data_IF_730219376731
#
_entry.id   IF_730219376731
#
_cell.length_a   1.000
_cell.length_b   1.000
_cell.length_c   1.000
_cell.angle_alpha   90.00
_cell.angle_beta   90.00
_cell.angle_gamma   90.00
#
_symmetry.space_group_name_H-M   'P 1'
#
loop_
_entity.id
_entity.type
_entity.pdbx_description
1 polymer ?
#
# COMPACT_ATOMS: atom_id res chain seq x y z
N UNK A 1 7.94 -14.48 -6.30
CA UNK A 1 7.80 -13.00 -4.97
C UNK A 1 6.86 -12.40 -5.67
N UNK A 2 6.79 -11.29 -6.67
CA UNK A 2 5.80 -10.65 -7.21
C UNK A 2 4.73 -11.50 -7.45
N UNK A 3 4.74 -12.60 -8.49
CA UNK A 3 3.41 -13.37 -8.65
C UNK A 3 2.66 -14.12 -8.08
N UNK A 4 2.94 -13.77 -6.30
CA UNK A 4 2.23 -14.13 -4.77
C UNK A 4 1.69 -12.85 -4.67
N UNK A 5 2.28 -11.85 -4.21
CA UNK A 5 1.90 -10.52 -4.20
C UNK A 5 0.69 -10.03 -5.04
N UNK A 6 0.69 -10.16 -6.12
CA UNK A 6 -0.04 -10.16 -7.29
C UNK A 6 -1.72 -10.74 -6.82
N UNK A 7 -1.53 -12.05 -6.32
CA UNK A 7 -3.16 -12.26 -5.65
C UNK A 7 -3.91 -12.71 -4.77
N UNK A 8 -2.07 -12.30 -3.60
CA UNK A 8 -2.93 -12.31 -1.91
C UNK A 8 -3.36 -10.97 -1.74
N UNK A 9 -4.72 -11.70 -1.12
CA UNK A 9 -5.83 -10.68 -1.18
C UNK A 9 -5.47 -10.09 0.18
N UNK A 10 -5.77 -8.68 0.88
CA UNK A 10 -5.72 -8.22 1.68
C UNK A 10 -7.46 -7.34 2.32
N UNK A 11 -8.06 -7.31 1.67
CA UNK A 11 -9.44 -6.52 2.19
C UNK A 11 -10.31 -7.07 1.04
N UNK A 12 -12.02 -7.01 1.04
CA UNK A 12 -12.76 -6.81 0.39
C UNK A 12 -13.45 -6.18 0.10
N UNK A 13 -13.21 -4.77 1.02
CA UNK A 13 -13.42 -3.58 0.61
C UNK A 13 -12.07 -2.31 0.83
N UNK A 14 -12.65 -1.29 1.07
CA UNK A 14 -11.50 -0.29 0.79
C UNK A 14 -11.25 0.13 2.26
N UNK A 15 -12.38 -0.17 3.46
CA UNK A 15 -12.38 -0.13 4.90
C UNK A 15 -11.77 -1.26 5.60
N UNK A 16 -11.45 -2.41 5.03
CA UNK A 16 -10.84 -3.63 5.29
C UNK A 16 -9.31 -3.32 5.13
N UNK A 17 -9.14 -2.40 3.87
CA UNK A 17 -7.72 -2.57 3.24
C UNK A 17 -7.19 -1.49 4.18
N UNK A 18 -8.02 -0.82 5.00
CA UNK A 18 -7.17 0.39 5.72
C UNK A 18 -7.14 0.12 6.52
N UNK A 19 -8.22 -0.70 7.56
CA UNK A 19 -7.52 -1.59 8.46
C UNK A 19 -6.56 -2.30 8.58
N UNK A 20 -5.91 -3.12 7.71
CA UNK A 20 -4.98 -3.93 7.20
C UNK A 20 -3.61 -2.74 6.84
N UNK A 21 -3.74 -1.87 6.94
CA UNK A 21 -2.44 -0.84 6.49
C UNK A 21 -2.28 -0.26 8.03
N UNK A 22 -3.77 -0.14 8.62
CA UNK A 22 -3.69 0.71 9.87
C UNK A 22 -2.34 -0.38 10.88
N UNK A 23 -3.17 -2.04 10.72
CA UNK A 23 -2.33 -2.64 11.46
C UNK A 23 -0.73 -3.36 10.69
N UNK A 24 -0.45 -2.75 9.95
CA UNK A 24 0.71 -2.62 9.35
C UNK A 24 1.62 -1.61 9.67
N UNK A 25 0.89 -0.61 10.61
CA UNK A 25 1.77 0.05 11.00
C UNK A 25 1.57 1.78 10.36
N UNK A 26 0.97 1.61 9.43
CA UNK A 26 0.40 2.66 8.66
C UNK A 26 -0.80 3.75 9.34
N UNK A 27 -0.26 5.26 9.17
CA UNK A 27 -1.24 6.38 9.67
C UNK A 27 -2.74 5.89 8.83
N UNK A 28 -3.51 6.26 9.78
CA UNK A 28 -5.25 5.98 8.71
C UNK A 28 -5.57 7.15 7.61
N UNK A 29 -4.67 7.87 8.06
CA UNK A 29 -4.76 9.11 6.75
C UNK A 29 -3.95 8.11 5.48
N UNK A 30 -2.85 7.88 5.83
CA UNK A 30 -2.01 7.57 5.04
C UNK A 30 -1.96 6.76 4.34
N UNK A 31 -2.99 5.70 4.72
CA UNK A 31 -3.77 4.28 4.57
C UNK A 31 -5.18 4.85 3.76
N UNK A 32 -6.01 5.57 3.79
CA UNK A 32 -6.97 6.41 2.82
C UNK A 32 -6.46 6.82 1.96
N UNK A 33 -5.23 7.43 1.97
CA UNK A 33 -4.56 8.19 0.60
C UNK A 33 -4.11 7.07 -0.56
N UNK A 34 -3.35 6.25 0.18
CA UNK A 34 -2.75 5.01 -0.44
C UNK A 34 -3.79 4.31 -1.81
N UNK A 35 -5.04 3.51 -0.67
CA UNK A 35 -6.47 3.04 -1.12
C UNK A 35 -6.45 3.82 -2.45
N UNK A 36 -6.89 5.07 -2.04
CA UNK A 36 -7.84 5.89 -3.34
C UNK A 36 -6.42 5.89 -4.30
N UNK A 37 -5.12 6.09 -4.41
CA UNK A 37 -4.52 6.07 -5.21
C UNK A 37 -4.01 4.81 -5.67
N UNK A 38 -4.30 4.04 -5.11
CA UNK A 38 -4.23 2.01 -5.63
C UNK A 38 -5.47 1.81 -6.88
N UNK A 39 -6.87 2.38 -6.07
CA UNK A 39 -7.68 2.59 -6.72
C UNK A 39 -7.90 3.66 -7.87
N UNK A 40 -7.16 4.62 -8.38
CA UNK A 40 -7.29 5.39 -9.26
C UNK A 40 -6.07 5.02 -10.15
N UNK A 41 -5.16 4.50 -9.87
CA UNK A 41 -3.62 3.86 -10.88
C UNK A 41 -3.51 2.63 -11.21
N UNK A 42 -4.60 0.93 -10.33
CA UNK A 42 -4.39 -0.17 -10.72
C UNK A 42 -5.67 -0.19 -10.42
N UNK A 43 -6.99 0.25 -10.62
CA UNK A 43 -7.97 -0.07 -10.78
C UNK A 43 -8.64 -0.95 -9.61
N UNK A 44 -8.07 -0.75 -8.49
CA UNK A 44 -8.62 -1.48 -7.26
C UNK A 44 -7.43 -1.76 -6.15
N UNK A 45 -7.96 -2.02 -4.76
CA UNK A 45 -6.75 -2.01 -3.68
C UNK A 45 -7.15 -3.43 -2.81
N UNK A 46 -7.63 -4.39 -3.73
CA UNK A 46 -8.22 -5.56 -2.63
C UNK A 46 -6.62 -6.69 -2.60
N UNK A 47 -5.81 -5.95 -3.64
CA UNK A 47 -4.34 -7.08 -3.71
C UNK A 47 -3.24 -6.62 -2.61
N UNK A 48 -2.76 -7.08 -2.22
CA UNK A 48 -1.09 -6.88 -1.83
C UNK A 48 -0.79 -5.44 -2.78
N UNK A 49 -0.31 -5.92 -3.88
CA UNK A 49 0.11 -6.07 -4.97
C UNK A 49 -0.26 -4.54 -5.55
N UNK A 50 -1.87 -4.38 -5.21
CA UNK A 50 -2.01 -2.71 -5.58
C UNK A 50 -2.34 -1.95 -4.29
N UNK A 51 -2.25 -2.59 -3.00
CA UNK A 51 -1.63 -1.16 -2.31
C UNK A 51 -0.43 -1.30 -2.48
N UNK A 52 0.31 -2.03 -2.30
CA UNK A 52 1.90 -1.70 -1.85
C UNK A 52 2.05 -0.68 -3.73
N UNK A 53 1.49 -0.57 -5.14
CA UNK A 53 1.55 0.40 -5.57
C UNK A 53 1.20 1.55 -5.57
N UNK A 54 -0.29 1.59 -4.34
CA UNK A 54 -0.79 3.27 -3.80
C UNK A 54 -0.22 3.43 -3.04
N UNK A 55 0.80 3.07 -2.19
CA UNK A 55 2.00 3.27 -1.81
C UNK A 55 2.87 3.70 -1.97
N UNK A 56 3.49 3.57 -3.06
CA UNK A 56 4.70 3.85 -3.62
C UNK A 56 3.83 5.12 -4.54
N UNK A 57 2.98 5.30 -4.94
CA UNK A 57 2.26 6.75 -5.68
C UNK A 57 2.12 7.48 -4.32
N UNK A 58 1.80 7.51 -3.36
CA UNK A 58 1.89 8.29 -2.50
C UNK A 58 3.25 8.90 -1.98
N UNK A 59 4.09 7.64 -1.90
CA UNK A 59 5.44 7.73 -1.63
C UNK A 59 6.30 9.14 -3.03
N UNK A 60 5.71 8.95 -3.91
CA UNK A 60 6.02 9.72 -5.36
C UNK A 60 5.74 11.57 -4.75
N UNK A 61 4.67 11.57 -4.02
CA UNK A 61 4.00 13.15 -3.62
C UNK A 61 4.31 13.51 -2.66
N UNK A 62 5.39 12.85 -2.32
CA UNK A 62 6.10 13.76 -0.98
C UNK A 62 7.68 14.62 -1.28
N UNK A 63 7.43 15.96 -1.53
CA UNK A 63 8.35 16.67 -1.62
C UNK A 63 9.92 16.54 -1.11
N UNK A 64 10.05 15.78 0.35
CA UNK A 64 11.86 15.45 0.96
C UNK A 64 11.87 13.87 0.65
N UNK A 65 12.98 13.73 -0.22
CA UNK A 65 13.64 12.32 -0.15
C UNK A 65 13.45 11.57 0.85
N UNK A 66 14.04 11.91 2.60
CA UNK A 66 14.08 11.28 3.12
C UNK A 66 12.69 10.04 3.50
N UNK A 67 11.62 11.00 3.08
CA UNK A 67 10.23 10.92 3.62
C UNK A 67 9.76 9.75 2.75
N UNK A 68 10.47 10.25 1.34
CA UNK A 68 9.80 8.87 0.43
C UNK A 68 10.31 7.95 0.58
N UNK A 69 11.56 7.88 1.20
CA UNK A 69 12.55 6.28 0.84
C UNK A 69 11.90 5.83 1.75
N UNK A 70 11.68 6.34 3.31
CA UNK A 70 11.12 5.67 4.06
C UNK A 70 9.96 4.68 4.15
N UNK A 71 9.17 5.74 3.18
CA UNK A 71 7.48 5.35 2.42
C UNK A 71 7.89 3.94 1.59
N UNK A 72 8.51 4.10 1.08
CA UNK A 72 9.14 2.96 -0.31
C UNK A 72 9.83 2.05 0.61
N UNK A 73 10.07 2.15 1.57
CA UNK A 73 10.92 1.05 2.68
C UNK A 73 9.52 0.44 3.59
N UNK A 74 9.00 1.11 4.01
CA UNK A 74 7.56 0.67 4.74
C UNK A 74 6.68 -0.12 3.98
N UNK A 75 6.61 0.06 2.48
CA UNK A 75 5.70 -0.40 1.90
C UNK A 75 6.43 -1.74 0.77
N UNK A 76 8.16 -1.49 0.70
CA UNK A 76 8.97 -3.27 0.38
C UNK A 76 8.88 -4.12 1.56
N UNK A 77 8.65 -3.50 3.01
CA UNK A 77 8.61 -4.39 4.01
C UNK A 77 7.11 -5.28 4.08
N UNK A 78 6.04 -4.36 3.43
CA UNK A 78 4.81 -5.12 3.07
C UNK A 78 5.01 -6.50 2.34
N UNK A 79 5.42 -6.12 1.11
CA UNK A 79 5.79 -7.27 -0.10
C UNK A 79 6.47 -8.65 0.85
N UNK A 80 7.83 -8.51 1.64
CA UNK A 80 7.71 -9.37 2.71
C UNK A 80 7.26 -9.94 3.60
N UNK A 81 6.68 -9.58 3.66
CA UNK A 81 5.54 -10.10 5.40
C UNK A 81 4.74 -11.22 4.74
N UNK A 82 4.50 -11.51 3.97
CA UNK A 82 3.90 -12.60 3.05
C UNK A 82 4.71 -13.99 2.21
N UNK A 83 5.85 -14.00 2.52
CA UNK A 83 6.85 -14.78 2.03
C UNK A 83 6.79 -15.66 3.56
#
# INVERSE_FOLDING_TARGET
MIERARNEPVGKNDNEVIGFLTDAGFGRQEATQAVGLAVMEEGGAGTLWQVVQGLTALARQKQHTDERVTMEKRAGALLNRIN
#
